data_IF_772967891207
#
_entry.id   IF_772967891207
#
_cell.length_a   1.000
_cell.length_b   1.000
_cell.length_c   1.000
_cell.angle_alpha   90.00
_cell.angle_beta   90.00
_cell.angle_gamma   90.00
#
_symmetry.space_group_name_H-M   'P 1'
#
loop_
_entity.id
_entity.type
_entity.pdbx_description
1 polymer ?
#
# COMPACT_ATOMS: atom_id res chain seq x y z
N UNK A 1 21.51 6.58 -11.26
CA UNK A 1 20.95 6.25 -10.18
C UNK A 1 19.44 5.46 -11.37
N UNK A 2 19.13 4.17 -11.18
CA UNK A 2 18.09 3.29 -11.83
C UNK A 2 16.87 3.95 -10.97
N UNK A 3 15.68 4.78 -11.38
CA UNK A 3 14.85 4.68 -10.69
C UNK A 3 13.87 3.43 -10.50
N UNK A 4 13.99 3.58 -8.86
CA UNK A 4 13.17 2.06 -8.17
C UNK A 4 11.78 2.44 -7.98
N UNK A 5 11.39 3.60 -7.87
CA UNK A 5 10.01 4.02 -6.98
C UNK A 5 9.61 5.47 -7.65
N UNK A 6 8.90 5.68 -7.83
CA UNK A 6 7.41 7.22 -8.35
C UNK A 6 6.48 7.23 -7.17
N UNK A 7 6.15 8.86 -6.86
CA UNK A 7 5.71 9.00 -6.03
C UNK A 7 4.83 9.64 -7.00
N UNK A 8 2.91 9.67 -6.66
CA UNK A 8 1.98 10.19 -6.98
C UNK A 8 1.04 11.00 -5.68
N UNK A 9 0.23 11.94 -5.58
CA UNK A 9 -0.15 12.58 -4.69
C UNK A 9 -1.56 12.51 -4.97
N UNK A 10 -2.42 11.88 -4.50
CA UNK A 10 -3.80 12.26 -4.59
C UNK A 10 -5.06 12.78 -3.57
N UNK A 11 -5.10 14.01 -3.67
CA UNK A 11 -5.85 14.23 -2.16
C UNK A 11 -4.72 14.31 -0.74
N UNK A 12 -5.38 13.09 -0.18
CA UNK A 12 -4.37 12.73 1.25
C UNK A 12 -4.32 11.55 1.15
N UNK A 13 -3.73 11.41 -0.21
CA UNK A 13 -2.97 10.40 -0.11
C UNK A 13 -1.70 10.37 -1.15
N UNK A 14 -1.08 9.39 -0.35
CA UNK A 14 0.66 9.47 -1.30
C UNK A 14 0.59 8.34 -1.90
N UNK A 15 0.55 7.91 -3.03
CA UNK A 15 0.78 6.85 -3.73
C UNK A 15 2.37 6.13 -4.28
N UNK A 16 3.02 5.39 -3.71
CA UNK A 16 4.47 5.06 -4.19
C UNK A 16 4.38 3.51 -5.15
N UNK A 17 4.64 3.92 -6.30
CA UNK A 17 4.66 2.83 -7.23
C UNK A 17 6.19 2.07 -7.57
N UNK A 18 6.47 1.22 -7.13
CA UNK A 18 7.74 0.37 -7.21
C UNK A 18 7.73 -0.18 -8.51
N UNK A 19 9.29 -0.87 -9.45
CA UNK A 19 9.51 -1.43 -10.51
C UNK A 19 9.47 -2.77 -10.27
N UNK A 20 9.82 -3.02 -8.97
CA UNK A 20 9.40 -4.84 -8.47
C UNK A 20 9.44 -4.68 -6.88
N UNK A 21 8.87 -5.72 -6.55
CA UNK A 21 8.59 -6.42 -5.31
C UNK A 21 9.90 -6.51 -4.41
N UNK A 22 10.96 -6.73 -4.87
CA UNK A 22 11.83 -6.40 -4.01
C UNK A 22 12.29 -4.96 -3.88
N UNK A 23 12.23 -4.35 -4.88
CA UNK A 23 12.49 -2.75 -4.06
C UNK A 23 11.32 -2.70 -2.99
N UNK A 24 9.93 -2.74 -3.26
CA UNK A 24 9.31 -2.26 -2.61
C UNK A 24 9.55 -2.93 -0.76
N UNK A 25 9.57 -4.34 -0.95
CA UNK A 25 10.19 -5.22 0.55
C UNK A 25 11.47 -4.41 0.99
N UNK A 26 12.65 -4.31 0.03
CA UNK A 26 13.92 -2.94 0.68
C UNK A 26 13.36 -1.79 1.53
N UNK A 27 11.87 -1.20 0.87
CA UNK A 27 11.70 -0.07 1.11
C UNK A 27 10.82 -0.71 2.20
N UNK A 28 9.68 -0.73 2.61
CA UNK A 28 8.81 -0.55 3.56
C UNK A 28 8.69 -2.02 4.33
N UNK A 29 9.39 -3.18 4.03
CA UNK A 29 9.15 -4.00 5.45
C UNK A 29 9.18 -4.17 7.06
N UNK A 30 9.93 -2.93 7.13
CA UNK A 30 10.15 -2.70 8.38
C UNK A 30 9.16 -1.86 9.05
N UNK A 31 8.57 -1.13 8.33
CA UNK A 31 7.36 -0.15 8.87
C UNK A 31 6.14 -0.89 8.45
N UNK A 32 5.77 -1.65 7.57
CA UNK A 32 4.81 -2.57 7.33
C UNK A 32 4.83 -3.45 9.14
N UNK A 33 5.80 -3.99 9.59
CA UNK A 33 5.85 -5.12 10.34
C UNK A 33 5.36 -4.42 11.61
N UNK A 34 5.95 -3.09 11.85
CA UNK A 34 5.64 -1.97 12.94
C UNK A 34 4.39 -1.88 12.82
N UNK A 35 3.74 -1.84 11.54
CA UNK A 35 1.99 -1.14 11.36
C UNK A 35 1.26 -2.50 11.76
N UNK A 36 1.44 -4.03 10.95
CA UNK A 36 0.36 -4.33 10.49
C UNK A 36 0.82 -5.98 11.70
N UNK A 37 2.14 -6.11 11.94
CA UNK A 37 2.36 -7.15 12.69
C UNK A 37 1.42 -8.19 13.84
N UNK A 38 1.26 -9.10 13.83
CA UNK A 38 0.87 -9.43 15.08
C UNK A 38 1.78 -9.55 16.48
N UNK A 39 2.92 -10.03 16.25
CA UNK A 39 3.94 -10.22 16.84
C UNK A 39 4.75 -8.96 16.99
N UNK A 40 5.14 -8.26 16.07
CA UNK A 40 6.62 -7.11 16.19
C UNK A 40 5.47 -5.51 16.06
N UNK A 41 4.20 -5.47 16.23
CA UNK A 41 3.30 -4.30 15.96
C UNK A 41 4.49 -3.07 17.24
N UNK A 42 4.30 -1.86 16.51
CA UNK A 42 5.10 -1.15 17.78
C UNK A 42 6.62 -1.39 18.29
N UNK A 43 7.27 -2.41 17.44
CA UNK A 43 8.75 -2.75 17.86
C UNK A 43 9.44 -2.51 16.87
N UNK A 44 10.10 -1.36 17.23
CA UNK A 44 12.12 -1.44 16.04
C UNK A 44 12.58 -2.50 16.05
N UNK A 45 12.91 -3.08 14.06
CA UNK A 45 13.45 -4.59 14.02
C UNK A 45 14.62 -3.69 13.55
N UNK A 46 15.51 -4.42 13.81
CA UNK A 46 17.05 -3.49 13.04
C UNK A 46 17.01 -4.63 11.43
N UNK A 47 17.65 -4.29 10.59
CA UNK A 47 17.67 -5.20 9.54
C UNK A 47 17.84 -6.80 9.80
N UNK A 48 19.07 -6.86 10.74
CA UNK A 48 18.96 -7.92 10.72
C UNK A 48 18.35 -8.96 11.87
N UNK A 49 17.43 -8.55 12.12
CA UNK A 49 16.41 -8.75 12.92
C UNK A 49 15.07 -9.35 11.97
N UNK A 50 14.67 -8.33 11.24
CA UNK A 50 13.76 -8.37 9.92
C UNK A 50 14.09 -9.37 8.88
N UNK A 51 15.38 -9.70 8.92
CA UNK A 51 15.55 -10.46 8.11
C UNK A 51 15.54 -12.17 8.74
N UNK A 52 16.22 -12.17 9.73
CA UNK A 52 15.60 -13.11 10.71
C UNK A 52 14.45 -14.01 11.20
N UNK A 53 13.64 -12.67 10.96
CA UNK A 53 11.96 -13.23 11.26
C UNK A 53 11.24 -12.97 9.68
N UNK A 54 12.19 -13.20 9.12
CA UNK A 54 11.55 -13.23 7.65
C UNK A 54 9.94 -12.41 7.53
N UNK A 55 10.05 -11.28 7.86
CA UNK A 55 9.27 -10.26 7.69
C UNK A 55 8.32 -10.12 6.48
N UNK A 56 7.41 -9.61 6.20
CA UNK A 56 6.80 -9.03 5.32
C UNK A 56 6.82 -10.07 3.74
N UNK A 57 6.23 -10.93 3.50
CA UNK A 57 6.20 -12.20 2.87
C UNK A 57 5.06 -12.43 1.33
N UNK A 58 5.19 -11.69 0.35
CA UNK A 58 3.84 -11.47 -0.50
C UNK A 58 2.95 -10.87 -0.54
N UNK A 59 3.03 -9.53 -0.16
CA UNK A 59 1.99 -8.69 -0.30
C UNK A 59 2.28 -8.17 -1.96
N UNK A 60 1.09 -7.67 -3.21
CA UNK A 60 1.16 -7.23 -3.91
C UNK A 60 1.07 -5.32 -4.15
N UNK A 61 0.43 -5.65 -3.00
CA UNK A 61 -0.16 -3.94 -2.53
C UNK A 61 0.41 -3.48 -1.22
N UNK A 62 0.31 -2.47 0.16
CA UNK A 62 0.12 -2.11 0.94
C UNK A 62 0.06 -0.86 1.44
N UNK A 63 -0.37 -0.87 2.05
CA UNK A 63 -1.23 0.30 2.95
C UNK A 63 -0.96 1.06 4.55
N UNK A 64 -0.55 1.83 4.46
CA UNK A 64 -0.49 2.81 6.14
C UNK A 64 -1.10 4.17 6.19
N UNK A 65 -1.26 4.06 7.72
CA UNK A 65 -1.56 5.43 7.73
C UNK A 65 -0.06 6.44 7.91
N UNK A 66 0.41 7.76 7.41
CA UNK A 66 1.78 8.20 7.38
C UNK A 66 2.11 8.31 9.14
N UNK A 67 1.43 8.42 10.04
CA UNK A 67 1.51 8.29 10.88
C UNK A 67 2.64 7.53 11.92
N UNK A 68 2.17 5.91 11.63
CA UNK A 68 2.70 4.96 11.14
C UNK A 68 4.52 4.98 10.90
N UNK A 69 4.86 6.03 9.91
CA UNK A 69 6.46 6.25 9.71
C UNK A 69 6.75 7.17 10.39
N UNK A 70 6.49 7.65 10.59
CA UNK A 70 6.56 8.83 12.25
C UNK A 70 6.60 8.43 13.60
N UNK A 71 6.07 7.88 13.87
CA UNK A 71 6.17 6.28 15.13
C UNK A 71 7.15 5.61 15.12
N UNK A 72 7.13 4.56 14.04
CA UNK A 72 8.39 3.92 13.47
C UNK A 72 9.99 4.77 13.51
N UNK A 73 9.73 5.87 13.26
CA UNK A 73 11.24 6.45 12.95
C UNK A 73 11.51 7.17 14.40
N UNK A 74 10.31 7.26 15.17
CA UNK A 74 10.36 7.96 16.29
C UNK A 74 10.74 6.45 17.64
N UNK A 75 10.17 5.12 17.44
CA UNK A 75 11.04 4.23 18.46
C UNK A 75 12.51 4.00 17.21
N UNK A 76 12.56 3.95 16.30
CA UNK A 76 14.13 3.73 15.98
C UNK A 76 14.68 4.89 16.90
N UNK A 77 14.74 5.79 16.99
CA UNK A 77 15.46 6.43 17.57
C UNK A 77 15.57 6.55 18.85
N UNK A 78 14.86 6.37 19.82
CA UNK A 78 15.17 5.20 20.75
C UNK A 78 15.62 3.94 20.97
N UNK A 79 15.79 3.08 20.51
CA UNK A 79 16.59 1.78 19.81
C UNK A 79 17.95 1.92 19.30
N UNK A 80 18.16 3.05 18.56
CA UNK A 80 19.74 2.96 17.98
C UNK A 80 20.79 3.74 18.91
N UNK A 81 21.27 3.84 18.92
CA UNK A 81 22.74 5.13 19.52
C UNK A 81 22.52 6.41 18.58
N UNK A 82 22.75 7.00 19.79
CA UNK A 82 22.93 8.51 19.20
C UNK A 82 24.73 8.45 19.09
N UNK A 83 24.73 8.11 17.46
CA UNK A 83 26.43 8.03 17.29
C UNK A 83 26.34 10.04 16.83
N UNK A 84 27.89 10.42 17.46
CA UNK A 84 28.30 11.77 17.11
C UNK A 84 27.58 12.08 15.32
N UNK A 85 26.75 12.69 15.45
CA UNK A 85 26.10 13.04 13.73
C UNK A 85 26.85 13.38 12.95
N UNK A 86 27.31 12.67 12.04
CA UNK A 86 27.77 13.90 10.41
C UNK A 86 26.21 14.69 10.41
N UNK A 87 27.13 16.25 10.92
CA UNK A 87 25.63 16.91 10.67
C UNK A 87 25.25 17.26 9.41
N UNK A 88 25.78 16.73 8.35
CA UNK A 88 25.03 17.12 7.24
C UNK A 88 23.91 15.76 7.24
N UNK A 89 23.35 14.79 7.75
CA UNK A 89 22.90 13.44 7.28
C UNK A 89 21.58 13.90 8.43
N UNK A 90 20.22 12.60 8.55
CA UNK A 90 19.46 12.46 8.97
C UNK A 90 19.68 11.52 10.45
N UNK A 91 19.35 11.37 11.79
CA UNK A 91 19.97 9.92 12.33
C UNK A 91 19.11 8.82 11.73
N UNK A 92 18.64 8.55 11.15
CA UNK A 92 18.07 7.24 10.26
C UNK A 92 19.20 7.13 9.60
N UNK A 93 20.08 7.83 8.77
CA UNK A 93 20.54 7.66 7.57
C UNK A 93 21.30 6.45 7.82
N UNK A 94 22.05 5.74 8.71
CA UNK A 94 23.20 4.62 9.14
C UNK A 94 22.27 3.70 9.07
N UNK A 95 20.78 4.00 10.00
CA UNK A 95 19.94 2.66 10.16
C UNK A 95 18.65 2.12 9.23
N UNK A 96 19.06 3.07 8.14
CA UNK A 96 18.07 2.53 7.03
C UNK A 96 18.90 1.99 5.90
N UNK A 97 18.27 1.37 4.80
CA UNK A 97 18.75 1.24 3.36
C UNK A 97 18.50 2.17 2.82
N UNK A 98 18.99 1.59 1.22
CA UNK A 98 19.48 2.85 0.41
C UNK A 98 17.51 3.60 -0.27
N UNK A 99 16.61 2.30 0.07
CA UNK A 99 15.54 2.19 -0.39
C UNK A 99 14.78 2.98 0.52
N UNK A 100 14.70 2.53 1.80
CA UNK A 100 14.13 3.40 2.61
C UNK A 100 14.13 4.68 3.07
N UNK A 101 15.79 4.91 2.90
CA UNK A 101 16.47 6.54 2.65
C UNK A 101 15.54 7.17 1.65
N UNK A 102 15.24 6.74 0.38
CA UNK A 102 14.45 6.95 -0.71
C UNK A 102 13.44 7.27 -0.90
N UNK A 103 12.83 6.84 0.25
CA UNK A 103 11.32 6.85 0.78
C UNK A 103 10.51 7.97 1.81
N UNK A 104 11.86 7.84 2.48
CA UNK A 104 12.13 9.31 3.74
C UNK A 104 12.13 10.17 2.96
N UNK A 105 13.19 10.46 1.40
CA UNK A 105 13.42 11.61 1.17
C UNK A 105 12.27 11.66 0.38
N UNK A 106 11.42 11.24 -0.18
CA UNK A 106 9.84 11.47 -1.28
C UNK A 106 9.23 12.22 -0.23
N UNK A 107 8.89 11.20 0.92
CA UNK A 107 7.81 11.65 1.93
C UNK A 107 8.25 13.45 2.63
N UNK A 108 9.71 13.51 2.47
CA UNK A 108 10.03 14.88 2.76
C UNK A 108 9.82 16.11 1.78
N UNK A 109 10.35 15.43 0.39
CA UNK A 109 9.77 16.48 -0.60
C UNK A 109 8.56 16.85 -1.25
N UNK A 110 7.52 15.92 -0.52
CA UNK A 110 5.80 15.72 -0.47
C UNK A 110 5.48 16.60 0.38
N UNK A 111 6.66 17.51 1.65
CA UNK A 111 5.89 17.87 2.59
C UNK A 111 5.21 16.92 4.27
N UNK A 112 5.59 15.89 4.04
CA UNK A 112 5.41 14.94 4.81
C UNK A 112 5.65 15.06 6.32
N UNK A 113 6.98 14.51 6.00
CA UNK A 113 7.82 14.66 7.20
C UNK A 113 8.95 15.73 7.42
N UNK A 114 9.38 15.99 8.59
CA UNK A 114 10.79 17.15 8.27
C UNK A 114 12.00 16.70 8.27
N UNK A 115 12.52 17.57 8.72
CA UNK A 115 14.23 17.10 8.82
C UNK A 115 14.23 16.24 10.02
N UNK A 116 13.68 16.24 10.78
CA UNK A 116 13.92 15.55 12.03
C UNK A 116 12.74 13.81 12.37
N UNK A 117 12.16 13.94 10.77
CA UNK A 117 11.28 12.49 10.48
C UNK A 117 10.34 12.60 11.35
N UNK A 118 9.51 13.50 11.87
CA UNK A 118 8.21 13.88 12.37
C UNK A 118 7.17 14.34 11.38
N UNK A 119 5.92 14.38 11.65
CA UNK A 119 5.02 14.45 10.46
C UNK A 119 5.06 16.12 10.46
N UNK A 120 4.88 16.87 9.74
CA UNK A 120 4.72 18.47 9.53
C UNK A 120 3.15 18.43 9.77
N UNK A 121 2.57 19.70 10.77
CA UNK A 121 1.31 19.62 10.77
C UNK A 121 0.39 20.26 9.94
N UNK A 122 1.32 20.59 8.98
CA UNK A 122 0.73 21.02 7.54
C UNK A 122 0.34 19.89 6.36
N UNK A 123 1.16 18.72 6.70
CA UNK A 123 0.95 17.63 5.53
C UNK A 123 -0.33 17.58 4.58
N UNK A 124 -0.06 17.80 3.22
CA UNK A 124 -1.53 17.94 2.26
C UNK A 124 -1.43 16.29 2.37
N UNK A 125 -0.77 15.09 3.16
CA UNK A 125 -0.89 13.54 3.23
C UNK A 125 -1.00 13.26 4.13
N UNK A 126 -1.95 12.35 4.46
CA UNK A 126 -2.20 11.40 5.74
C UNK A 126 -2.25 9.79 5.62
N UNK A 127 -2.21 9.17 4.01
CA UNK A 127 -2.39 8.03 3.82
C UNK A 127 -1.21 7.64 3.39
N UNK A 128 -0.60 6.44 3.36
CA UNK A 128 0.42 6.03 2.10
C UNK A 128 -0.21 4.45 1.67
N UNK A 129 0.05 4.46 0.21
CA UNK A 129 -0.50 3.29 -0.40
C UNK A 129 0.98 3.00 -1.74
N UNK A 130 1.07 1.59 -1.45
CA UNK A 130 1.98 1.11 -2.36
C UNK A 130 1.24 0.32 -3.18
N UNK A 131 2.66 -0.11 -4.17
CA UNK A 131 1.91 -0.99 -5.02
C UNK A 131 2.90 -1.01 -6.10
N UNK A 132 3.18 -2.44 -6.77
CA UNK A 132 4.38 -2.77 -7.81
C UNK A 132 3.61 -2.47 -9.76
N UNK A 133 4.58 -2.28 -10.38
CA UNK A 133 4.30 -1.36 -11.50
C UNK A 133 3.91 -2.84 -12.35
N UNK A 134 3.61 -4.03 -11.89
CA UNK A 134 3.36 -5.21 -12.50
C UNK A 134 2.00 -5.72 -11.77
N UNK A 135 1.70 -4.84 -11.01
CA UNK A 135 0.32 -4.97 -10.72
C UNK A 135 -1.09 -4.69 -11.16
N UNK A 136 -2.24 -4.76 -10.89
CA UNK A 136 -3.61 -4.68 -11.57
C UNK A 136 -4.04 -3.53 -10.83
N UNK A 137 -5.08 -2.94 -11.28
CA UNK A 137 -6.20 -2.04 -11.16
C UNK A 137 -7.01 -2.44 -10.18
N UNK A 138 -7.31 -3.56 -9.73
CA UNK A 138 -8.16 -4.13 -9.01
C UNK A 138 -7.58 -4.14 -7.13
N UNK A 139 -5.76 -4.65 -6.96
CA UNK A 139 -5.81 -4.30 -5.92
C UNK A 139 -5.27 -2.57 -5.60
N UNK A 140 -4.84 -1.67 -6.23
CA UNK A 140 -5.31 -0.36 -6.14
C UNK A 140 -6.24 0.08 -5.42
N UNK A 141 -7.84 -0.26 -6.16
CA UNK A 141 -8.55 0.21 -6.04
C UNK A 141 -9.27 -0.56 -4.61
N UNK A 142 -8.33 -1.93 -4.22
CA UNK A 142 -8.90 -2.31 -2.43
C UNK A 142 -8.22 -1.27 -1.33
N UNK A 143 -6.86 -0.78 -1.97
CA UNK A 143 -6.09 -0.40 -1.15
C UNK A 143 -6.47 1.27 -1.01
N UNK A 144 -7.64 1.90 -1.63
CA UNK A 144 -8.02 2.90 -1.91
C UNK A 144 -9.31 2.81 -0.94
N UNK A 145 -9.50 2.15 -0.67
CA UNK A 145 -11.15 1.83 0.21
C UNK A 145 -10.79 1.74 1.84
N UNK A 146 -9.70 1.03 1.57
CA UNK A 146 -8.91 1.01 2.91
C UNK A 146 -8.36 2.58 3.56
N UNK A 147 -7.92 3.06 2.67
CA UNK A 147 -7.84 4.69 2.76
C UNK A 147 -8.93 5.84 2.98
N UNK A 148 -9.82 5.41 2.64
CA UNK A 148 -11.51 6.02 2.22
C UNK A 148 -12.12 5.07 3.79
N UNK A 149 -11.69 4.05 4.53
CA UNK A 149 -12.23 3.83 5.85
C UNK A 149 -11.19 3.75 6.85
N UNK A 150 -9.89 4.66 6.34
CA UNK A 150 -8.99 5.64 7.46
C UNK A 150 -10.11 7.06 7.52
N UNK A 151 -10.08 7.46 6.87
CA UNK A 151 -10.31 8.94 6.43
C UNK A 151 -11.99 9.09 6.57
N UNK A 152 -13.29 8.57 6.24
CA UNK A 152 -14.19 8.83 6.45
C UNK A 152 -14.73 7.88 7.48
N UNK A 153 -15.04 8.99 8.43
CA UNK A 153 -16.31 8.55 10.00
C UNK A 153 -17.34 7.73 9.62
N UNK A 154 -18.00 8.27 8.24
CA UNK A 154 -19.23 8.07 7.27
C UNK A 154 -19.00 6.53 7.23
N UNK A 155 -17.97 6.51 6.26
CA UNK A 155 -17.51 5.37 5.35
C UNK A 155 -17.49 3.98 6.92
N UNK A 156 -16.74 4.26 7.99
CA UNK A 156 -16.45 3.69 8.58
C UNK A 156 -17.72 2.97 9.30
N UNK A 157 -19.07 4.16 10.25
CA UNK A 157 -20.38 3.79 10.13
C UNK A 157 -21.60 2.84 9.15
N UNK A 158 -21.12 3.10 7.99
CA UNK A 158 -21.94 2.25 6.96
C UNK A 158 -21.22 0.73 7.44
N UNK A 159 -20.22 0.60 7.10
CA UNK A 159 -19.35 -0.56 7.23
C UNK A 159 -19.70 -1.22 7.95
N UNK A 160 -19.62 -0.70 9.71
CA UNK A 160 -20.21 -1.43 10.88
C UNK A 160 -22.10 -1.71 10.25
N UNK A 161 -22.56 -0.80 9.95
CA UNK A 161 -24.04 -1.11 9.79
C UNK A 161 -24.33 -2.18 9.01
N UNK A 162 -23.61 -2.18 8.19
CA UNK A 162 -24.11 -3.36 6.80
C UNK A 162 -23.46 -4.72 7.72
N UNK A 163 -21.85 -4.43 8.79
CA UNK A 163 -22.04 -5.49 9.05
C UNK A 163 -22.89 -6.35 10.33
N UNK A 164 -23.28 -5.87 10.95
CA UNK A 164 -23.95 -6.03 12.24
C UNK A 164 -25.60 -6.46 11.81
N UNK A 165 -26.02 -5.95 10.75
CA UNK A 165 -27.62 -6.11 10.05
C UNK A 165 -27.22 -7.60 9.05
N UNK A 166 -25.92 -7.66 9.03
CA UNK A 166 -25.89 -8.62 8.18
C UNK A 166 -26.34 -9.83 8.72
N UNK A 167 -27.00 -10.86 8.14
CA UNK A 167 -27.51 -11.98 8.63
C UNK A 167 -26.41 -12.80 8.86
N UNK A 168 -26.56 -13.60 10.27
CA UNK A 168 -25.64 -14.21 10.94
C UNK A 168 -24.70 -15.59 10.10
N UNK A 169 -25.55 -16.23 9.44
CA UNK A 169 -24.91 -17.39 8.47
C UNK A 169 -24.00 -16.49 7.78
N UNK A 170 -23.99 -15.98 6.89
CA UNK A 170 -23.59 -14.99 6.19
C UNK A 170 -22.01 -14.44 6.68
N UNK A 171 -22.57 -13.69 8.03
CA UNK A 171 -21.19 -12.94 8.59
C UNK A 171 -20.61 -14.21 8.89
N UNK A 172 -20.65 -14.77 9.71
CA UNK A 172 -20.35 -16.55 10.18
C UNK A 172 -19.09 -17.06 8.93
N UNK A 173 -19.45 -17.00 8.15
CA UNK A 173 -19.22 -17.70 6.61
C UNK A 173 -17.80 -16.44 6.11
N UNK A 174 -18.33 -15.14 6.01
CA UNK A 174 -17.29 -14.01 5.93
C UNK A 174 -15.73 -14.17 6.91
N UNK A 175 -16.26 -14.09 7.95
CA UNK A 175 -15.57 -14.29 9.20
C UNK A 175 -14.89 -15.42 8.67
N UNK A 176 -15.18 -16.86 8.70
CA UNK A 176 -14.54 -17.91 8.49
C UNK A 176 -13.37 -17.52 7.33
N UNK A 177 -13.94 -17.14 6.31
CA UNK A 177 -12.77 -16.74 5.29
C UNK A 177 -12.02 -15.99 5.71
N UNK A 178 -11.82 -14.86 6.00
CA UNK A 178 -11.35 -13.88 6.59
C UNK A 178 -10.35 -14.30 7.44
N UNK A 179 -10.22 -15.33 8.23
CA UNK A 179 -9.72 -15.66 9.01
C UNK A 179 -8.61 -16.92 8.39
N UNK A 180 -8.91 -17.39 7.35
CA UNK A 180 -8.34 -18.15 6.88
C UNK A 180 -7.05 -17.79 6.37
N UNK A 181 -7.37 -16.20 5.70
CA UNK A 181 -6.40 -15.37 5.24
C UNK A 181 -5.59 -14.68 5.65
N UNK A 182 -5.84 -15.22 7.00
CA UNK A 182 -4.82 -14.25 8.05
C UNK A 182 -5.23 -13.04 9.05
N UNK A 183 -6.49 -12.45 8.27
CA UNK A 183 -7.00 -11.22 8.80
C UNK A 183 -7.24 -11.32 10.23
N UNK A 184 -7.57 -10.37 10.99
CA UNK A 184 -7.54 -10.55 12.43
C UNK A 184 -9.11 -9.83 12.61
N UNK A 185 -10.11 -10.54 13.47
CA UNK A 185 -11.18 -9.81 13.86
C UNK A 185 -11.18 -8.29 13.78
N UNK A 186 -9.94 -7.47 14.19
CA UNK A 186 -10.54 -6.40 14.28
C UNK A 186 -10.68 -5.20 12.61
N UNK A 187 -10.20 -5.89 11.76
CA UNK A 187 -10.11 -5.56 10.34
C UNK A 187 -11.02 -6.15 9.50
N UNK A 188 -12.02 -7.35 9.85
CA UNK A 188 -12.97 -7.45 9.19
C UNK A 188 -14.07 -6.76 8.24
N UNK A 189 -14.55 -5.75 8.62
CA UNK A 189 -15.49 -5.07 8.28
C UNK A 189 -14.64 -4.22 7.21
N UNK A 190 -13.67 -3.66 7.55
CA UNK A 190 -12.66 -2.77 6.60
C UNK A 190 -12.59 -3.93 5.13
N UNK A 191 -12.19 -4.89 5.76
CA UNK A 191 -11.18 -6.06 4.65
C UNK A 191 -12.69 -5.97 3.46
N UNK A 192 -14.25 -6.65 4.58
CA UNK A 192 -15.24 -6.95 3.89
C UNK A 192 -15.48 -5.51 2.60
N UNK A 193 -15.56 -4.04 3.43
CA UNK A 193 -15.87 -2.71 2.28
C UNK A 193 -15.00 -2.52 1.49
N UNK A 194 -13.68 -3.15 1.40
CA UNK A 194 -12.37 -2.79 0.15
C UNK A 194 -12.71 -4.14 -0.77
N UNK A 195 -13.35 -4.81 -0.23
CA UNK A 195 -13.59 -6.64 -1.31
C UNK A 195 -14.44 -5.89 -1.69
N UNK A 196 -15.59 -5.87 -1.39
CA UNK A 196 -16.92 -5.64 -2.03
C UNK A 196 -17.00 -4.39 -2.41
N UNK A 197 -16.04 -3.55 -2.26
CA UNK A 197 -16.17 -1.68 -2.73
C UNK A 197 -15.71 -1.32 -4.34
N UNK A 198 -14.93 -2.71 -4.53
CA UNK A 198 -14.00 -2.12 -6.00
C UNK A 198 -15.01 -2.36 -6.99
N UNK A 199 -15.05 -1.22 -7.88
CA UNK A 199 -15.53 -1.09 -9.11
C UNK A 199 -14.65 -2.05 -9.86
N UNK A 200 -15.47 -3.04 -10.83
CA UNK A 200 -14.73 -3.70 -11.69
C UNK A 200 -14.82 -2.99 -13.22
N UNK A 201 -14.19 -2.61 -13.85
CA UNK A 201 -14.34 -2.27 -15.34
C UNK A 201 -14.83 -3.71 -16.12
N UNK A 202 -15.27 -3.36 -17.42
CA UNK A 202 -15.62 -4.45 -18.05
C UNK A 202 -15.14 -5.40 -18.58
N UNK A 203 -13.78 -5.47 -18.58
CA UNK A 203 -13.04 -6.81 -18.85
C UNK A 203 -12.46 -7.74 -17.91
N UNK A 204 -13.05 -7.64 -16.73
CA UNK A 204 -12.80 -8.63 -15.50
C UNK A 204 -13.91 -9.31 -15.06
N UNK A 205 -14.71 -10.10 -15.88
CA UNK A 205 -16.10 -10.64 -15.24
C UNK A 205 -15.65 -11.74 -14.80
N UNK A 206 -14.17 -12.58 -14.78
CA UNK A 206 -13.90 -13.73 -14.06
C UNK A 206 -14.01 -13.42 -11.83
N UNK A 207 -13.96 -12.41 -11.76
CA UNK A 207 -13.70 -11.63 -10.85
C UNK A 207 -15.11 -10.76 -10.13
N UNK A 208 -16.00 -11.15 -10.00
CA UNK A 208 -17.28 -10.48 -9.70
C UNK A 208 -17.31 -10.19 -8.02
N UNK A 209 -16.98 -9.19 -7.42
CA UNK A 209 -16.82 -9.19 -6.00
C UNK A 209 -18.15 -10.23 -4.96
N UNK A 210 -18.74 -10.03 -5.88
CA UNK A 210 -20.25 -10.44 -5.43
C UNK A 210 -20.02 -11.74 -4.17
N UNK A 211 -19.04 -12.55 -5.46
CA UNK A 211 -18.88 -14.02 -5.07
C UNK A 211 -17.04 -14.22 -4.75
N UNK A 212 -16.85 -12.66 -3.81
CA UNK A 212 -15.29 -12.94 -2.94
C UNK A 212 -15.16 -14.10 -1.99
N UNK A 213 -17.09 -13.67 -1.04
CA UNK A 213 -16.55 -14.95 -0.24
C UNK A 213 -17.89 -16.08 -0.72
N UNK A 214 -17.24 -16.54 -1.83
CA UNK A 214 -18.16 -17.60 -2.21
C UNK A 214 -19.71 -17.11 -2.29
N UNK A 215 -20.35 -18.68 -3.06
CA UNK A 215 -21.31 -18.31 -3.58
C UNK A 215 -22.53 -18.42 -2.39
N UNK A 216 -22.55 -18.79 -1.84
CA UNK A 216 -23.34 -18.91 -0.35
C UNK A 216 -23.71 -17.20 -0.04
N UNK A 217 -22.74 -16.62 -0.11
CA UNK A 217 -22.53 -15.09 0.28
C UNK A 217 -23.44 -14.32 -0.68
N UNK A 218 -23.41 -14.73 -1.57
CA UNK A 218 -23.34 -13.79 -3.49
C UNK A 218 -24.15 -12.79 -3.29
N UNK A 219 -25.44 -13.58 -2.84
CA UNK A 219 -26.66 -12.62 -2.77
C UNK A 219 -26.70 -11.40 -1.75
N UNK A 220 -26.10 -11.40 -0.62
CA UNK A 220 -26.30 -10.57 0.06
C UNK A 220 -24.70 -9.73 0.04
N UNK A 221 -24.16 -10.35 -0.61
CA UNK A 221 -22.83 -9.32 -0.85
C UNK A 221 -22.89 -8.79 -1.97
N UNK A 222 -23.89 -9.02 -3.09
CA UNK A 222 -25.02 -8.44 -4.18
C UNK A 222 -25.52 -6.89 -3.58
N UNK A 223 -26.08 -7.16 -2.55
CA UNK A 223 -26.98 -6.07 -1.80
C UNK A 223 -26.07 -5.31 -1.17
N UNK A 224 -25.07 -5.42 -0.62
CA UNK A 224 -24.21 -4.88 0.15
C UNK A 224 -23.14 -3.82 -0.71
N UNK A 225 -22.90 -4.42 -1.71
CA UNK A 225 -22.15 -4.10 -2.74
C UNK A 225 -23.01 -2.71 -3.50
N UNK A 226 -23.98 -2.85 -3.92
CA UNK A 226 -25.42 -1.68 -4.43
C UNK A 226 -25.25 -0.82 -3.47
N UNK A 227 -25.00 -0.98 -2.06
CA UNK A 227 -24.91 0.47 -1.27
C UNK A 227 -23.53 0.98 -0.95
N UNK A 228 -22.78 0.11 -0.84
CA UNK A 228 -21.21 0.65 -1.24
C UNK A 228 -20.81 1.18 -2.32
N UNK A 229 -21.32 1.05 -3.28
CA UNK A 229 -21.07 2.11 -4.61
C UNK A 229 -22.00 3.19 -5.19
N UNK A 230 -23.19 3.31 -4.04
CA UNK A 230 -23.83 4.40 -3.97
C UNK A 230 -23.25 5.59 -3.29
N UNK A 231 -22.42 4.82 -1.63
CA UNK A 231 -21.98 5.37 -0.62
C UNK A 231 -20.45 5.69 -1.10
N UNK A 232 -19.36 4.98 -1.52
CA UNK A 232 -18.51 5.50 -1.91
C UNK A 232 -18.42 7.21 -2.38
N UNK A 233 -18.84 7.37 -3.52
CA UNK A 233 -18.03 8.56 -3.45
C UNK A 233 -18.51 9.42 -2.70
N UNK A 234 -19.62 9.88 -2.05
CA UNK A 234 -20.16 10.63 -1.22
C UNK A 234 -19.76 10.47 -0.41
N UNK A 235 -19.06 9.60 0.78
CA UNK A 235 -17.98 9.79 1.26
C UNK A 235 -16.39 10.32 0.98
N UNK A 236 -16.32 10.02 -0.01
CA UNK A 236 -15.22 10.57 -0.47
C UNK A 236 -15.78 12.43 -0.62
N UNK A 237 -16.48 12.81 -0.70
CA UNK A 237 -16.74 13.80 -1.32
C UNK A 237 -17.37 14.86 0.41
N UNK A 238 -18.04 14.27 0.98
CA UNK A 238 -18.51 15.06 1.93
C UNK A 238 -17.49 14.74 3.23
N UNK A 239 -16.90 13.38 3.48
CA UNK A 239 -15.85 13.41 4.79
C UNK A 239 -14.00 13.89 3.99
N UNK A 240 -13.80 13.68 2.99
CA UNK A 240 -12.60 14.13 2.76
C UNK A 240 -12.42 15.10 1.76
N UNK A 241 -13.58 15.71 1.27
CA UNK A 241 -13.78 17.20 0.29
C UNK A 241 -13.37 16.59 -1.09
N UNK A 242 -12.79 15.39 -1.50
CA UNK A 242 -12.43 15.37 -2.88
C UNK A 242 -14.04 14.25 -4.22
N UNK A 243 -13.52 14.65 -4.82
CA UNK A 243 -14.20 13.42 -5.81
C UNK A 243 -13.29 12.04 -6.20
N UNK A 244 -14.22 11.39 -6.02
CA UNK A 244 -13.78 9.66 -5.90
C UNK A 244 -13.07 9.31 -7.47
N UNK A 245 -12.94 10.37 -8.43
CA UNK A 245 -11.92 9.91 -9.77
C UNK A 245 -10.63 10.90 -9.38
N UNK A 246 -10.37 11.79 -8.47
CA UNK A 246 -9.73 12.31 -8.19
C UNK A 246 -7.91 11.56 -7.68
N UNK A 247 -9.03 10.64 -6.76
CA UNK A 247 -8.06 9.27 -6.47
C UNK A 247 -7.61 8.07 -7.17
N UNK A 248 -8.09 7.87 -8.12
CA UNK A 248 -8.06 7.02 -9.60
C UNK A 248 -7.27 7.62 -10.35
N UNK A 249 -5.83 6.27 -10.54
CA UNK A 249 -5.15 6.70 -11.61
C UNK A 249 -5.72 6.02 -12.62
N UNK A 250 -5.75 7.18 -13.66
CA UNK A 250 -5.80 6.83 -15.25
C UNK A 250 -4.93 5.95 -16.20
N UNK A 251 -5.29 5.21 -17.20
CA UNK A 251 -4.65 3.94 -17.63
C UNK A 251 -3.61 4.70 -18.41
N UNK A 252 -3.63 6.12 -18.52
CA UNK A 252 -2.56 6.75 -19.55
C UNK A 252 -1.58 7.00 -18.36
N UNK A 253 -2.13 7.48 -17.13
CA UNK A 253 -1.04 8.12 -16.25
C UNK A 253 -0.40 6.81 -14.86
N UNK A 254 -0.91 5.88 -15.27
CA UNK A 254 -0.54 4.50 -14.83
C UNK A 254 0.58 3.65 -15.97
N UNK A 255 0.51 4.01 -17.05
CA UNK A 255 1.35 3.71 -18.62
C UNK A 255 2.76 4.42 -18.45
N UNK A 256 2.41 6.04 -18.30
CA UNK A 256 3.25 7.05 -18.13
C UNK A 256 4.53 6.62 -16.83
N UNK A 257 3.81 6.42 -15.56
CA UNK A 257 4.41 5.66 -14.60
C UNK A 257 5.53 4.52 -14.34
N UNK A 258 4.86 3.76 -15.07
CA UNK A 258 5.48 2.34 -15.12
C UNK A 258 7.17 2.51 -16.82
N UNK A 259 6.61 3.29 -17.41
CA UNK A 259 7.47 3.92 -18.51
C UNK A 259 8.73 4.84 -18.17
N UNK A 260 8.49 5.17 -16.89
CA UNK A 260 9.52 5.84 -15.95
C UNK A 260 9.94 5.00 -14.66
N UNK A 261 9.66 3.80 -14.54
CA UNK A 261 10.47 2.63 -13.78
C UNK A 261 11.10 1.77 -15.25
N UNK A 262 11.23 2.07 -16.36
CA UNK A 262 11.66 1.05 -17.39
C UNK A 262 13.05 1.77 -17.40
N UNK A 263 13.75 1.02 -17.32
CA UNK A 263 15.34 1.65 -17.76
C UNK A 263 15.45 1.48 -19.39
N UNK A 264 15.72 2.71 -19.89
CA UNK A 264 15.83 2.22 -21.19
C UNK A 264 16.83 1.63 -21.89
N UNK A 265 16.61 0.84 -22.93
CA UNK A 265 17.14 -0.58 -23.53
C UNK A 265 18.59 0.09 -23.73
N UNK A 266 19.45 -0.63 -23.68
CA UNK A 266 20.62 -0.86 -23.28
C UNK A 266 20.94 -0.54 -25.29
N UNK A 267 22.70 0.39 -25.28
CA UNK A 267 22.73 -0.47 -27.21
C UNK A 267 22.94 -1.86 -27.16
N UNK A 268 22.31 -1.93 -28.18
CA UNK A 268 22.71 -3.47 -28.91
C UNK A 268 24.40 -3.76 -28.55
N UNK A 269 24.31 -5.62 -27.88
CA UNK A 269 25.68 -5.97 -28.00
C UNK A 269 26.27 -5.70 -28.97
N UNK A 270 27.49 -5.55 -29.45
CA UNK A 270 28.32 -5.75 -30.73
C UNK A 270 27.90 -6.74 -30.83
N UNK A 271 28.54 -7.38 -32.31
CA UNK A 271 27.61 -8.44 -32.52
C UNK A 271 29.26 -9.66 -32.33
N UNK A 272 28.82 -10.62 -31.45
CA UNK A 272 30.06 -11.60 -31.37
C UNK A 272 30.64 -11.85 -32.56
N UNK A 273 31.95 -11.94 -32.20
CA UNK A 273 32.68 -12.48 -33.58
C UNK A 273 33.23 -13.76 -33.36
N UNK A 274 32.23 -14.18 -34.65
CA UNK A 274 32.29 -15.71 -34.83
C UNK A 274 33.92 -16.01 -34.48
N UNK A 275 34.14 -16.83 -33.14
CA UNK A 275 35.42 -17.57 -33.81
C UNK A 275 34.96 -18.60 -34.89
N UNK A 276 36.50 -17.95 -35.86
CA UNK A 276 37.14 -19.18 -36.99
C UNK A 276 37.21 -20.41 -36.33
N UNK A 277 36.28 -21.33 -36.38
CA UNK A 277 36.94 -22.90 -36.63
C UNK A 277 37.94 -23.04 -37.62
N UNK A 278 38.94 -23.15 -36.57
CA UNK A 278 40.23 -23.69 -37.02
C UNK A 278 40.21 -25.28 -37.43
N UNK A 279 39.46 -26.02 -38.73
CA UNK A 279 39.57 -27.36 -39.13
C UNK A 279 41.13 -27.78 -39.10
N UNK A 280 41.42 -28.74 -38.30
CA UNK A 280 42.50 -29.62 -38.42
C UNK A 280 42.69 -30.44 -39.23
#
# INVERSE_FOLDING_TARGET
MSTTMVALTQGPILTFVFRDAASQYEALARVETFYESEKHAGQYLSWDDARRERVCKGYQAFNLPLASVAAWLLTMRTCVPCEESDNEKPFWHAHCSEEERDVLHRLKEHGVLDEDGTLLSTTPCTYLISATATHTEISLAHERLHALYFLSPSYRTLLTSLWDTMPRAIAAAIECDLKMRGYKPSVWQDEMGAYLGVRITAKGRRHDPCHEFGNKCAATCAEIRVLLLQRIPLCWQEDVGIQEDHVTISDTEWRQLISALTPAPGPPAPPTRGGRRRRR
#
